data_IF_034237109240
#
_entry.id   IF_034237109240
#
_cell.length_a   1.000
_cell.length_b   1.000
_cell.length_c   1.000
_cell.angle_alpha   90.00
_cell.angle_beta   90.00
_cell.angle_gamma   90.00
#
_symmetry.space_group_name_H-M   'P 1'
#
loop_
_entity.id
_entity.type
_entity.pdbx_description
1 polymer ?
#
# COMPACT_ATOMS: atom_id res chain seq x y z
N UNK A 1 -72.60 19.84 7.69
CA UNK A 1 -72.99 18.68 6.89
C UNK A 1 -71.71 18.91 6.05
N UNK A 2 -70.47 18.14 6.17
CA UNK A 2 -70.12 16.58 6.51
C UNK A 2 -69.41 16.57 4.80
N UNK A 3 -68.03 16.27 4.55
CA UNK A 3 -67.32 15.48 5.07
C UNK A 3 -66.12 15.34 4.83
N UNK A 4 -64.95 14.80 6.18
CA UNK A 4 -63.29 14.38 5.46
C UNK A 4 -63.15 13.31 4.41
N UNK A 5 -61.90 13.39 4.00
CA UNK A 5 -60.96 12.24 3.40
C UNK A 5 -59.72 12.81 2.69
N UNK A 6 -58.44 13.16 3.02
CA UNK A 6 -57.59 12.02 3.49
C UNK A 6 -57.02 11.89 1.88
N UNK A 7 -56.02 12.08 1.68
CA UNK A 7 -54.70 10.85 1.07
C UNK A 7 -53.31 11.78 1.29
N UNK A 8 -52.44 11.28 1.74
CA UNK A 8 -51.26 11.19 1.59
C UNK A 8 -50.13 10.98 0.72
N UNK A 9 -49.23 11.63 0.37
CA UNK A 9 -47.83 10.34 -0.01
C UNK A 9 -47.40 11.53 -1.45
N UNK A 10 -46.46 12.16 -0.30
CA UNK A 10 -44.85 12.62 -1.63
C UNK A 10 -44.23 12.26 -2.83
N UNK A 11 -43.60 12.49 -3.60
CA UNK A 11 -43.36 12.33 -4.59
C UNK A 11 -41.76 13.28 -4.16
N UNK A 12 -40.63 13.21 -3.02
CA UNK A 12 -39.25 13.46 -3.00
C UNK A 12 -38.49 12.35 -3.34
N UNK A 13 -37.97 12.66 -5.43
CA UNK A 13 -37.63 10.98 -5.24
C UNK A 13 -36.23 11.92 -6.65
N UNK A 14 -35.84 13.00 -6.32
CA UNK A 14 -34.77 13.35 -7.34
C UNK A 14 -33.10 13.58 -6.23
N UNK A 15 -33.01 12.63 -5.62
CA UNK A 15 -32.07 12.88 -4.47
C UNK A 15 -31.55 11.33 -4.20
N UNK A 16 -31.14 10.47 -4.92
CA UNK A 16 -30.61 9.26 -4.66
C UNK A 16 -29.55 8.94 -6.08
N UNK A 17 -28.81 10.03 -6.67
CA UNK A 17 -28.14 9.71 -7.85
C UNK A 17 -26.58 10.28 -7.70
N UNK A 18 -26.42 10.56 -6.42
CA UNK A 18 -25.34 10.85 -5.51
C UNK A 18 -24.44 10.31 -4.67
N UNK A 19 -24.43 9.10 -3.99
CA UNK A 19 -24.25 8.45 -2.63
C UNK A 19 -22.95 7.78 -3.43
N UNK A 20 -22.68 6.95 -4.57
CA UNK A 20 -22.06 5.70 -5.06
C UNK A 20 -20.17 6.25 -5.45
N UNK A 21 -20.08 7.20 -5.51
CA UNK A 21 -18.50 7.92 -5.41
C UNK A 21 -17.58 7.57 -4.77
N UNK A 22 -17.68 7.83 -3.46
CA UNK A 22 -17.12 7.83 -2.39
C UNK A 22 -16.53 6.46 -1.36
N UNK A 23 -17.19 5.97 -1.74
CA UNK A 23 -16.69 4.11 -1.53
C UNK A 23 -15.71 3.72 -2.04
N UNK A 24 -15.05 3.68 -2.52
CA UNK A 24 -13.61 3.84 -3.04
C UNK A 24 -12.40 3.48 -1.74
N UNK A 25 -12.22 2.43 -1.68
CA UNK A 25 -10.76 1.98 -0.47
C UNK A 25 -9.38 2.80 -0.87
N UNK A 26 -9.30 4.33 0.46
CA UNK A 26 -8.31 4.76 -0.26
C UNK A 26 -7.43 4.80 1.09
N UNK A 27 -6.09 4.41 0.68
CA UNK A 27 -4.63 4.70 1.57
C UNK A 27 -4.93 6.10 1.96
N UNK A 28 -4.47 6.04 3.55
CA UNK A 28 -4.18 7.51 4.30
C UNK A 28 -2.73 7.65 4.92
N UNK A 29 -2.29 8.65 5.18
CA UNK A 29 -1.18 8.68 5.88
C UNK A 29 -1.28 8.23 7.37
N UNK A 30 -2.17 8.35 7.76
CA UNK A 30 -2.61 8.19 8.96
C UNK A 30 -2.73 6.36 8.70
N UNK A 31 -3.02 5.54 8.10
CA UNK A 31 -3.11 4.54 7.41
C UNK A 31 -1.97 3.76 7.60
N UNK A 32 -0.77 4.80 7.16
CA UNK A 32 0.63 4.13 6.95
C UNK A 32 1.42 4.41 8.28
N UNK A 33 1.02 5.53 9.22
CA UNK A 33 1.16 5.54 10.56
C UNK A 33 0.74 4.01 11.27
N UNK A 34 -0.47 3.90 11.59
CA UNK A 34 -0.80 2.78 12.18
C UNK A 34 -0.07 1.33 11.69
N UNK A 35 -0.13 1.00 10.30
CA UNK A 35 0.61 -0.10 9.78
C UNK A 35 2.05 -0.16 10.22
N UNK A 36 2.97 1.11 10.56
CA UNK A 36 4.43 1.40 11.16
C UNK A 36 4.36 1.18 12.72
N UNK A 37 3.26 1.07 13.15
CA UNK A 37 3.14 1.24 14.68
C UNK A 37 2.93 -0.34 14.47
N UNK A 38 2.39 -1.34 14.22
CA UNK A 38 2.36 -2.48 13.94
C UNK A 38 3.50 -3.49 13.55
N UNK A 39 4.33 -2.36 12.96
CA UNK A 39 5.82 -2.60 12.50
C UNK A 39 6.62 -2.74 13.44
N UNK A 40 6.38 -2.28 14.99
CA UNK A 40 7.23 -1.81 15.68
C UNK A 40 8.37 -0.93 15.76
N UNK A 41 7.71 0.21 14.70
CA UNK A 41 8.68 1.27 14.46
C UNK A 41 8.47 2.15 15.63
N UNK A 42 9.11 2.54 16.38
CA UNK A 42 9.01 4.20 17.22
C UNK A 42 8.36 5.54 16.73
N UNK A 43 8.03 5.83 17.54
CA UNK A 43 7.72 7.24 16.57
C UNK A 43 8.92 8.21 17.04
N UNK A 44 9.61 7.96 15.64
CA UNK A 44 11.02 8.98 15.52
C UNK A 44 10.77 9.89 13.85
N UNK A 45 10.71 11.04 13.62
CA UNK A 45 9.91 11.55 12.86
C UNK A 45 11.62 12.49 12.31
N UNK A 46 12.15 12.12 10.94
CA UNK A 46 13.31 12.60 10.19
C UNK A 46 13.40 11.76 9.43
N UNK A 47 12.64 11.30 8.69
CA UNK A 47 13.15 9.91 7.72
C UNK A 47 12.97 10.65 6.25
N UNK A 48 12.62 11.82 5.65
CA UNK A 48 12.23 12.27 4.41
C UNK A 48 13.53 11.73 3.46
N UNK A 49 14.04 12.40 4.07
CA UNK A 49 15.83 12.29 3.57
C UNK A 49 16.20 10.93 2.38
N UNK A 50 15.60 10.27 2.96
CA UNK A 50 16.15 8.74 2.64
C UNK A 50 15.06 8.27 1.68
N UNK A 51 14.00 8.43 1.27
CA UNK A 51 13.00 8.11 0.27
C UNK A 51 13.69 9.04 -0.76
N UNK A 52 14.02 10.45 -0.89
CA UNK A 52 14.68 11.16 -1.94
C UNK A 52 15.62 10.58 -2.53
N UNK A 53 16.52 9.84 -1.61
CA UNK A 53 17.57 8.91 -2.30
C UNK A 53 17.54 7.87 -2.81
N UNK A 54 16.10 7.46 -2.79
CA UNK A 54 15.75 6.55 -3.76
C UNK A 54 15.30 7.23 -5.03
N UNK A 55 15.62 8.17 -5.26
CA UNK A 55 15.08 8.85 -6.59
C UNK A 55 16.40 9.71 -6.98
N UNK A 56 17.23 9.80 -6.32
CA UNK A 56 18.51 10.33 -6.69
C UNK A 56 19.82 9.71 -6.42
N UNK A 57 19.76 8.59 -7.66
CA UNK A 57 21.12 7.74 -8.05
C UNK A 57 22.19 9.07 -8.45
N UNK A 58 23.07 9.59 -7.36
CA UNK A 58 23.83 10.08 -7.54
C UNK A 58 24.81 9.07 -8.03
N UNK A 59 25.31 9.12 -9.27
CA UNK A 59 26.23 8.23 -10.47
C UNK A 59 27.77 8.58 -9.61
N UNK A 60 28.06 7.19 -9.35
CA UNK A 60 29.66 6.66 -9.40
C UNK A 60 29.69 5.43 -10.63
N UNK A 61 29.33 5.82 -11.90
CA UNK A 61 29.24 4.82 -12.75
C UNK A 61 28.86 5.16 -14.19
N UNK A 62 29.24 5.01 -15.29
CA UNK A 62 29.04 5.44 -16.69
C UNK A 62 27.57 4.64 -17.21
N UNK A 63 26.20 4.32 -17.06
CA UNK A 63 25.47 3.75 -16.80
C UNK A 63 23.98 3.90 -16.09
N UNK A 64 22.91 4.40 -16.55
CA UNK A 64 22.37 5.11 -17.08
C UNK A 64 21.54 6.46 -16.46
N UNK A 65 20.98 7.64 -17.17
CA UNK A 65 20.15 8.26 -16.98
C UNK A 65 18.36 8.45 -16.89
N UNK A 66 17.98 6.97 -16.95
CA UNK A 66 16.64 6.31 -17.49
C UNK A 66 16.42 5.19 -16.52
N UNK A 67 17.34 5.42 -15.02
CA UNK A 67 16.70 4.25 -13.79
C UNK A 67 15.55 5.61 -13.41
N UNK A 68 14.20 4.50 -13.53
CA UNK A 68 13.04 5.25 -12.64
C UNK A 68 13.39 4.16 -11.34
N UNK A 69 13.95 5.47 -10.24
CA UNK A 69 14.24 4.88 -9.33
C UNK A 69 13.70 4.25 -7.87
N UNK A 70 14.57 3.64 -6.78
CA UNK A 70 14.02 2.22 -6.49
C UNK A 70 12.58 2.60 -6.37
N UNK A 71 12.09 3.95 -5.95
CA UNK A 71 11.11 4.50 -5.91
C UNK A 71 9.81 4.40 -6.29
N UNK A 72 9.82 4.84 -7.90
CA UNK A 72 9.28 3.84 -8.79
C UNK A 72 8.47 2.75 -8.80
N UNK A 73 9.74 2.20 -8.76
CA UNK A 73 9.53 0.49 -8.57
C UNK A 73 8.75 0.10 -7.34
N UNK A 74 8.97 0.77 -6.23
CA UNK A 74 8.23 0.32 -5.19
C UNK A 74 6.66 0.31 -5.17
N UNK A 75 6.78 1.62 -5.40
CA UNK A 75 5.12 2.09 -6.01
C UNK A 75 4.28 1.41 -6.70
N UNK A 76 4.56 1.41 -8.19
CA UNK A 76 4.37 0.47 -9.19
C UNK A 76 4.20 -1.26 -8.62
N UNK A 77 5.17 -1.61 -7.56
CA UNK A 77 4.81 -3.14 -6.88
C UNK A 77 3.46 -2.99 -6.28
N UNK A 78 3.61 -2.13 -5.49
CA UNK A 78 2.55 -2.13 -4.79
C UNK A 78 1.38 -1.75 -5.08
N UNK A 79 1.19 -0.97 -6.49
CA UNK A 79 -0.19 -0.93 -7.26
C UNK A 79 -0.27 -2.13 -7.88
N UNK A 80 0.43 -3.06 -8.57
CA UNK A 80 -0.06 -4.43 -8.70
C UNK A 80 -0.30 -5.38 -7.66
N UNK A 81 0.26 -5.49 -6.55
CA UNK A 81 -0.52 -6.14 -5.04
C UNK A 81 -1.32 -5.98 -4.61
N UNK A 82 -1.64 -4.53 -4.48
CA UNK A 82 -3.12 -4.21 -3.84
C UNK A 82 -4.10 -4.44 -4.95
N UNK A 83 -5.78 -4.85 -4.46
CA UNK A 83 -6.46 -4.69 -4.68
C UNK A 83 -7.16 -3.26 -5.42
N UNK A 84 -7.35 -4.33 -6.77
CA UNK A 84 -7.79 -2.69 -7.68
C UNK A 84 -8.91 -1.99 -7.36
N UNK A 85 -8.91 -1.08 -7.74
CA UNK A 85 -9.47 0.09 -6.61
C UNK A 85 -9.16 0.74 -5.68
N UNK A 86 -8.34 0.57 -5.22
CA UNK A 86 -7.43 0.78 -4.30
C UNK A 86 -6.83 2.09 -4.40
N UNK A 87 -7.04 3.78 -4.04
CA UNK A 87 -6.63 4.52 -4.42
C UNK A 87 -5.35 5.10 -3.13
N UNK A 88 -4.72 6.03 -3.41
CA UNK A 88 -3.39 6.79 -2.51
C UNK A 88 -2.52 5.95 -2.35
N UNK A 89 -2.21 4.90 -2.83
CA UNK A 89 -1.41 4.34 -2.90
C UNK A 89 -0.07 4.89 -3.01
N UNK A 90 0.96 5.60 -3.39
CA UNK A 90 1.85 6.24 -3.42
C UNK A 90 2.41 6.85 -2.29
N UNK A 91 1.44 7.80 -2.03
CA UNK A 91 1.34 8.73 -0.40
C UNK A 91 1.86 7.67 0.31
N UNK A 92 1.23 6.66 0.43
CA UNK A 92 1.20 5.22 1.58
C UNK A 92 2.36 4.89 1.43
N UNK A 93 2.75 4.35 0.33
CA UNK A 93 3.97 3.66 0.33
C UNK A 93 5.32 4.39 1.05
N UNK A 94 5.10 5.91 0.28
CA UNK A 94 6.33 6.63 0.75
C UNK A 94 6.54 6.84 2.10
N UNK A 95 5.39 7.55 2.57
CA UNK A 95 4.80 7.59 4.70
C UNK A 95 5.16 6.43 4.89
N UNK A 96 5.16 5.54 4.64
CA UNK A 96 5.57 3.59 5.62
C UNK A 96 7.01 3.65 5.51
N UNK A 97 7.13 3.84 3.84
CA UNK A 97 8.73 3.13 3.60
C UNK A 97 9.53 4.55 4.61
N UNK A 98 9.27 5.61 4.42
CA UNK A 98 9.84 6.74 5.29
C UNK A 98 9.76 6.83 6.09
N UNK A 99 8.73 6.11 6.95
CA UNK A 99 8.81 5.66 8.66
C UNK A 99 9.56 4.47 8.84
N UNK A 100 9.74 3.42 7.71
CA UNK A 100 10.34 2.16 8.46
C UNK A 100 11.85 2.57 8.08
N UNK A 101 12.47 3.33 7.40
CA UNK A 101 13.58 3.54 7.39
C UNK A 101 14.53 4.12 8.87
N UNK A 102 13.74 5.15 9.23
CA UNK A 102 14.62 5.43 10.79
C UNK A 102 14.93 4.57 11.73
N UNK A 103 14.29 3.33 11.75
CA UNK A 103 14.67 2.30 13.07
C UNK A 103 16.01 1.52 12.31
N UNK A 104 15.94 1.06 10.86
CA UNK A 104 17.19 0.37 10.58
C UNK A 104 17.46 0.62 8.84
N UNK A 105 18.58 0.78 8.79
CA UNK A 105 19.35 1.18 7.72
C UNK A 105 19.80 0.18 6.73
N UNK A 106 20.38 -0.86 7.23
CA UNK A 106 20.50 -2.39 6.25
C UNK A 106 19.04 -2.90 6.34
N UNK A 107 18.03 -3.03 6.91
CA UNK A 107 17.42 -3.01 6.24
C UNK A 107 16.32 -2.52 5.03
N UNK A 108 16.48 -0.83 5.09
CA UNK A 108 16.14 -0.33 3.87
C UNK A 108 17.11 -0.47 3.03
N UNK A 109 18.46 -1.21 2.90
CA UNK A 109 18.75 -1.36 1.79
C UNK A 109 18.91 -3.01 0.86
N UNK A 110 18.39 -3.43 1.83
CA UNK A 110 17.78 -4.57 1.63
C UNK A 110 16.07 -4.50 0.08
N UNK A 111 15.46 -3.56 0.85
CA UNK A 111 14.44 -3.24 0.46
C UNK A 111 14.90 -2.74 -1.02
N UNK A 112 15.94 -1.45 -1.09
CA UNK A 112 16.36 -0.86 -2.39
C UNK A 112 17.11 -1.55 -3.26
N UNK A 113 17.99 -2.69 -2.38
CA UNK A 113 18.20 -3.72 -3.55
C UNK A 113 17.05 -4.60 -4.01
N UNK A 114 16.35 -4.98 -3.46
CA UNK A 114 14.71 -6.19 -3.81
C UNK A 114 14.41 -5.12 -5.02
N UNK A 115 13.85 -3.85 -5.02
CA UNK A 115 13.20 -2.76 -5.60
C UNK A 115 14.05 -2.78 -7.22
N UNK A 116 15.45 -3.20 -6.83
CA UNK A 116 16.51 -2.49 -8.20
C UNK A 116 16.11 -3.92 -8.75
N UNK A 117 16.23 -5.33 -8.46
CA UNK A 117 16.40 -6.72 -8.66
C UNK A 117 15.07 -7.23 -10.00
N UNK A 118 14.06 -6.27 -9.11
CA UNK A 118 12.99 -6.99 -9.53
C UNK A 118 12.45 -5.63 -11.54
N UNK A 119 13.16 -4.59 -10.95
CA UNK A 119 13.00 -3.60 -12.39
C UNK A 119 14.30 -4.22 -13.61
N UNK A 120 15.68 -4.56 -12.91
CA UNK A 120 16.71 -5.20 -13.71
C UNK A 120 16.05 -6.53 -14.27
N UNK A 121 14.81 -7.26 -13.82
CA UNK A 121 14.46 -8.43 -14.06
C UNK A 121 13.50 -8.34 -15.26
N UNK A 122 12.45 -6.97 -14.92
CA UNK A 122 11.70 -6.41 -15.99
C UNK A 122 12.15 -6.32 -17.17
N UNK A 123 13.16 -5.25 -16.94
CA UNK A 123 14.01 -4.59 -18.46
C UNK A 123 14.58 -5.90 -18.88
N UNK A 124 14.73 -6.75 -18.58
CA UNK A 124 15.34 -8.22 -19.01
C UNK A 124 14.40 -8.82 -20.02
N UNK A 125 13.39 -8.70 -19.25
CA UNK A 125 12.00 -9.73 -20.33
C UNK A 125 11.14 -8.69 -21.11
N UNK A 126 10.68 -7.65 -20.66
CA UNK A 126 9.91 -6.95 -21.22
C UNK A 126 10.43 -5.71 -21.70
N UNK A 127 11.54 -5.58 -22.05
CA UNK A 127 12.55 -4.38 -22.53
C UNK A 127 11.93 -2.64 -21.96
N UNK A 128 11.24 -2.98 -20.87
CA UNK A 128 11.14 -1.75 -20.13
C UNK A 128 10.85 -1.67 -18.78
N UNK A 129 11.73 -0.70 -17.96
CA UNK A 129 11.20 -0.99 -16.72
C UNK A 129 9.95 -0.97 -16.01
N UNK A 130 9.87 -1.86 -14.93
CA UNK A 130 8.78 -2.51 -14.41
C UNK A 130 7.82 -1.31 -14.07
N UNK A 131 8.22 0.03 -13.51
CA UNK A 131 7.40 0.79 -13.31
C UNK A 131 6.21 1.66 -14.82
N UNK A 132 6.92 1.04 -15.71
CA UNK A 132 6.33 1.52 -16.75
C UNK A 132 5.28 0.79 -17.62
N UNK A 133 5.52 -0.30 -17.00
CA UNK A 133 4.41 -1.31 -17.00
C UNK A 133 2.82 -1.72 -16.93
N UNK A 134 2.24 -2.06 -17.21
CA UNK A 134 0.49 -1.96 -16.86
C UNK A 134 0.35 -2.87 -16.26
N UNK A 135 -0.77 -2.69 -14.87
CA UNK A 135 -0.68 -3.69 -13.91
C UNK A 135 -0.78 -5.03 -14.62
N UNK A 136 -0.95 -5.47 -15.42
CA UNK A 136 -1.52 -6.90 -15.64
C UNK A 136 -0.04 -8.00 -16.06
N UNK A 137 0.83 -6.76 -16.83
CA UNK A 137 2.12 -6.80 -16.75
C UNK A 137 2.81 -7.57 -16.03
N UNK A 138 2.79 -5.95 -15.00
CA UNK A 138 3.48 -5.89 -14.00
C UNK A 138 3.13 -7.61 -12.67
N UNK A 139 2.47 -7.50 -13.14
CA UNK A 139 1.77 -9.31 -12.44
C UNK A 139 2.31 -10.60 -12.49
N UNK A 140 2.53 -10.24 -14.15
CA UNK A 140 2.78 -11.49 -14.80
C UNK A 140 4.19 -11.48 -14.51
N UNK A 141 5.04 -10.25 -14.48
CA UNK A 141 6.49 -10.29 -14.27
C UNK A 141 6.36 -11.05 -12.58
N UNK A 142 5.78 -10.82 -11.07
CA UNK A 142 6.05 -11.66 -10.46
C UNK A 142 5.52 -13.11 -10.45
N UNK A 143 4.87 -13.53 -11.39
CA UNK A 143 4.86 -14.87 -11.71
C UNK A 143 5.72 -15.38 -12.32
N UNK A 144 6.78 -14.91 -13.29
CA UNK A 144 7.67 -15.28 -14.18
C UNK A 144 8.71 -15.37 -13.66
N UNK A 145 9.06 -14.59 -12.68
CA UNK A 145 9.95 -14.46 -11.30
C UNK A 145 9.68 -15.44 -10.49
N UNK A 146 9.18 -15.74 -10.22
CA UNK A 146 9.13 -17.02 -9.18
C UNK A 146 8.53 -16.68 -8.07
N UNK A 147 8.39 -15.35 -7.26
CA UNK A 147 8.35 -14.40 -6.17
C UNK A 147 6.90 -15.25 -5.67
N UNK A 148 5.94 -15.89 -5.76
CA UNK A 148 5.04 -16.63 -5.36
C UNK A 148 5.44 -18.12 -4.57
N UNK A 149 6.33 -18.74 -5.14
CA UNK A 149 6.76 -20.00 -4.72
C UNK A 149 7.98 -19.94 -4.10
N UNK A 150 8.86 -18.63 -4.22
CA UNK A 150 9.82 -18.35 -3.66
C UNK A 150 9.82 -18.42 -1.96
N UNK A 151 10.59 -18.83 -1.12
CA UNK A 151 10.51 -18.62 0.51
C UNK A 151 11.23 -17.24 0.95
N UNK A 152 10.58 -16.61 1.96
CA UNK A 152 11.07 -15.51 2.12
C UNK A 152 12.26 -15.63 2.86
N UNK A 153 13.46 -14.94 1.93
CA UNK A 153 14.71 -15.06 3.18
C UNK A 153 15.66 -14.02 3.09
N UNK A 154 16.24 -13.15 3.82
CA UNK A 154 16.86 -11.96 3.65
C UNK A 154 18.09 -12.29 3.19
N UNK A 155 18.94 -13.40 3.74
CA UNK A 155 20.07 -14.11 3.14
C UNK A 155 20.07 -15.31 1.71
N UNK A 156 18.82 -15.17 1.69
CA UNK A 156 18.57 -16.16 0.27
C UNK A 156 19.64 -15.52 -1.12
N UNK A 157 18.78 -16.43 -2.13
CA UNK A 157 18.65 -15.97 -3.56
C UNK A 157 18.20 -14.92 -3.77
N UNK A 158 18.10 -14.32 -4.84
CA UNK A 158 17.59 -12.38 -5.23
C UNK A 158 16.25 -12.78 -5.26
N UNK A 159 15.31 -13.96 -5.76
CA UNK A 159 14.29 -14.05 -5.52
C UNK A 159 13.29 -13.91 -4.55
N UNK A 160 14.01 -14.45 -3.46
CA UNK A 160 13.83 -15.04 -1.87
C UNK A 160 14.09 -13.74 -1.23
N UNK A 161 14.80 -12.88 -1.49
CA UNK A 161 15.52 -11.57 -0.98
C UNK A 161 14.36 -10.79 -1.51
N UNK A 162 14.11 -10.45 -3.17
CA UNK A 162 12.75 -9.81 -3.35
C UNK A 162 11.16 -9.97 -2.34
N UNK A 163 10.93 -11.31 -2.80
CA UNK A 163 10.05 -11.92 -1.40
C UNK A 163 10.21 -11.45 -0.21
N UNK A 164 10.93 -11.24 0.53
CA UNK A 164 11.28 -10.94 1.40
C UNK A 164 11.14 -9.62 1.86
N UNK A 165 12.11 -8.61 1.08
CA UNK A 165 12.32 -7.38 1.44
C UNK A 165 11.49 -6.34 0.29
N UNK A 166 10.35 -6.86 -0.52
CA UNK A 166 9.59 -5.81 -1.34
C UNK A 166 7.90 -6.62 -0.80
N UNK A 167 8.07 -7.74 -1.60
CA UNK A 167 6.98 -8.24 -1.78
C UNK A 167 6.14 -8.35 -0.18
N UNK A 168 6.96 -9.03 0.57
CA UNK A 168 6.31 -9.20 1.94
C UNK A 168 5.87 -7.57 2.81
N UNK A 169 7.03 -7.07 2.54
CA UNK A 169 7.17 -5.57 3.46
C UNK A 169 5.76 -4.85 2.63
N UNK A 170 5.21 -4.92 1.06
CA UNK A 170 4.34 -4.24 0.87
C UNK A 170 2.95 -4.42 1.55
N UNK A 171 2.92 -5.99 1.34
CA UNK A 171 1.73 -6.34 2.17
C UNK A 171 1.46 -6.42 3.05
N UNK A 172 2.80 -6.33 4.22
CA UNK A 172 2.32 -6.75 5.34
C UNK A 172 2.17 -4.85 5.79
N UNK A 173 2.69 -3.66 4.91
CA UNK A 173 2.09 -2.58 5.22
C UNK A 173 0.32 -2.31 5.02
N UNK A 174 0.03 -3.18 3.72
CA UNK A 174 -1.19 -2.85 3.72
C UNK A 174 -2.08 -3.48 4.21
N UNK A 175 -2.26 -4.88 4.83
CA UNK A 175 -2.85 -5.53 6.07
C UNK A 175 -2.78 -5.23 7.23
N UNK A 176 -1.79 -4.37 7.64
CA UNK A 176 -1.42 -3.65 8.75
C UNK A 176 -2.16 -2.49 8.86
N UNK A 177 -2.32 -1.92 7.71
CA UNK A 177 -3.31 -0.81 7.54
C UNK A 177 -5.19 -0.67 7.32
N UNK A 178 -5.91 0.00 8.45
CA UNK A 178 -6.69 -0.17 8.57
C UNK A 178 -8.38 -0.10 7.25
N UNK A 179 -7.57 0.59 6.52
CA UNK A 179 -7.87 0.36 4.68
C UNK A 179 -7.82 -1.01 4.37
N UNK A 180 -6.33 -1.32 4.58
CA UNK A 180 -6.36 -2.94 3.87
C UNK A 180 -6.84 -4.27 4.50
N UNK A 181 -6.79 -3.80 6.04
CA UNK A 181 -7.48 -5.16 7.00
C UNK A 181 -8.51 -5.22 6.75
N UNK A 182 -9.74 -4.18 6.61
CA UNK A 182 -11.31 -3.76 6.63
C UNK A 182 -12.10 -4.89 5.04
N UNK A 183 -10.84 -4.57 3.95
CA UNK A 183 -10.50 -5.70 2.77
C UNK A 183 -10.90 -6.77 2.68
N UNK A 184 -10.37 -7.56 4.13
CA UNK A 184 -9.91 -9.04 4.21
C UNK A 184 -10.56 -9.61 5.24
N UNK A 185 -11.67 -8.64 5.66
CA UNK A 185 -12.08 -8.79 7.16
C UNK A 185 -11.14 -9.58 8.10
N UNK A 186 -9.92 -8.34 8.35
CA UNK A 186 -8.70 -8.21 9.68
C UNK A 186 -9.51 -7.07 10.71
N UNK A 187 -10.73 -6.71 10.39
CA UNK A 187 -10.87 -6.17 11.39
C UNK A 187 -10.91 -6.69 13.37
N UNK A 188 -10.68 -6.19 13.81
CA UNK A 188 -10.80 -6.75 15.25
C UNK A 188 -12.15 -6.47 15.65
N UNK A 189 -12.80 -8.17 15.97
CA UNK A 189 -14.50 -7.67 16.33
C UNK A 189 -14.74 -7.27 17.31
N UNK A 190 -15.74 -6.98 17.24
CA UNK A 190 -16.47 -6.24 18.46
C UNK A 190 -16.05 -6.36 20.18
N UNK A 191 -15.21 -6.07 21.19
CA UNK A 191 -14.92 -6.33 22.20
C UNK A 191 -13.33 -7.29 22.38
N UNK A 192 -12.59 -7.07 21.70
CA UNK A 192 -10.85 -7.61 21.26
C UNK A 192 -10.34 -5.59 21.90
N UNK A 193 -9.22 -6.26 22.57
CA UNK A 193 -8.56 -4.92 23.36
C UNK A 193 -7.84 -4.52 21.54
N UNK A 194 -8.34 -3.25 21.48
CA UNK A 194 -7.41 -2.69 20.20
C UNK A 194 -8.40 -1.80 19.74
N UNK A 195 -9.82 -2.09 19.43
CA UNK A 195 -10.85 -1.35 18.74
C UNK A 195 -10.87 0.31 19.23
N UNK A 196 -10.86 1.20 18.60
CA UNK A 196 -10.80 2.14 18.97
C UNK A 196 -12.49 3.42 19.04
N UNK A 197 -13.42 2.48 18.07
CA UNK A 197 -14.56 3.58 17.77
C UNK A 197 -15.76 3.02 18.65
N UNK A 198 -15.58 1.80 19.47
CA UNK A 198 -16.85 1.22 20.35
C UNK A 198 -16.43 1.67 21.40
N UNK A 199 -16.22 2.69 21.77
CA UNK A 199 -16.05 3.10 23.65
C UNK A 199 -16.56 4.16 23.51
N UNK A 200 -17.09 4.97 22.80
CA UNK A 200 -18.21 6.56 22.59
C UNK A 200 -19.19 6.28 22.87
N UNK A 201 -19.83 5.11 23.12
CA UNK A 201 -21.03 5.30 23.09
C UNK A 201 -22.14 4.54 24.21
N UNK A 202 -21.77 5.19 25.15
CA UNK A 202 -22.74 5.50 26.63
C UNK A 202 -24.18 4.94 26.30
N UNK A 203 -24.61 4.11 26.53
CA UNK A 203 -26.06 3.76 26.70
C UNK A 203 -26.50 5.51 26.81
N UNK A 204 -27.59 5.71 25.65
CA UNK A 204 -28.86 6.70 25.57
C UNK A 204 -29.50 6.44 26.67
N UNK A 205 -29.98 7.58 27.64
CA UNK A 205 -30.78 7.09 28.74
C UNK A 205 -32.60 6.89 28.36
#
# INVERSE_FOLDING_TARGET
>A
MTNETDESVTNETDEQANGAEDDTPRLTRRDAVIALGAAGVGAAGLGALAWDDLGDETADGPTDRDDPGGRETIVAAAEALYPEGVTGIDSFVESYVVGRIQDRSAYFDGVRAAARRLDEYARHWDDRPFAELDRETRQDVFDEYGLDDSEPDPDGSERERVRYYLINELLFAFYSSPTGGSLVGLENPPGHPGGLDSYQRGPDE
#
